data_IF_495005131900
#
_entry.id   IF_495005131900
#
_cell.length_a   1.000
_cell.length_b   1.000
_cell.length_c   1.000
_cell.angle_alpha   90.00
_cell.angle_beta   90.00
_cell.angle_gamma   90.00
#
_symmetry.space_group_name_H-M   'P 1'
#
loop_
_entity.id
_entity.type
_entity.pdbx_description
1 polymer ?
#
# COMPACT_ATOMS: atom_id res chain seq x y z
N UNK A 1 0.08 9.41 -2.66
CA UNK A 1 0.28 9.54 -1.48
C UNK A 1 -0.30 8.72 -0.61
N UNK A 2 0.72 8.37 0.70
CA UNK A 2 -0.11 7.04 0.83
C UNK A 2 -0.81 7.61 2.77
N UNK A 3 -1.37 7.05 3.43
CA UNK A 3 -2.01 7.19 4.22
C UNK A 3 -1.95 6.21 5.43
N UNK A 4 -1.28 6.76 6.85
CA UNK A 4 -1.20 5.38 7.54
C UNK A 4 -1.48 6.24 9.65
N UNK A 5 -2.53 5.58 9.51
CA UNK A 5 -3.35 5.71 10.56
C UNK A 5 -2.87 5.42 12.32
N UNK A 6 -2.23 6.47 13.43
CA UNK A 6 -2.16 6.28 14.42
C UNK A 6 -3.36 6.41 15.25
N UNK A 7 -3.76 5.41 16.52
CA UNK A 7 -4.52 5.66 17.50
C UNK A 7 -4.24 5.87 18.54
N UNK A 8 -4.15 7.34 19.04
CA UNK A 8 -3.89 7.55 20.29
C UNK A 8 -4.99 8.50 20.24
N UNK A 9 -5.28 9.45 22.03
CA UNK A 9 -6.37 10.10 21.79
C UNK A 9 -6.32 11.85 20.91
N UNK A 10 -7.08 11.30 19.88
CA UNK A 10 -6.65 12.12 18.62
C UNK A 10 -5.82 11.06 17.51
N UNK A 11 -6.25 10.71 16.51
CA UNK A 11 -5.72 9.89 15.77
C UNK A 11 -5.01 10.99 14.49
N UNK A 12 -3.45 10.77 14.53
CA UNK A 12 -2.35 11.09 13.62
C UNK A 12 -2.79 10.28 12.19
N UNK A 13 -2.95 11.14 11.19
CA UNK A 13 -3.19 10.94 9.91
C UNK A 13 -1.99 11.37 9.22
N UNK A 14 -1.30 10.54 8.51
CA UNK A 14 0.00 10.70 7.87
C UNK A 14 -0.56 10.57 6.12
N UNK A 15 0.01 11.94 5.26
CA UNK A 15 0.54 11.55 4.11
C UNK A 15 1.52 12.31 3.73
N UNK A 16 2.49 11.55 2.34
CA UNK A 16 3.05 12.50 1.42
C UNK A 16 3.04 13.56 0.49
N UNK A 17 3.38 14.41 0.26
CA UNK A 17 3.30 15.28 -1.01
C UNK A 17 3.95 14.60 -2.28
N UNK A 18 4.82 14.06 -2.21
CA UNK A 18 5.73 13.73 -3.33
C UNK A 18 6.36 14.63 -4.27
N UNK A 19 6.36 15.73 -3.55
CA UNK A 19 7.18 16.92 -4.49
C UNK A 19 8.23 17.27 -4.95
N UNK A 20 8.84 17.39 -5.93
CA UNK A 20 10.03 17.33 -6.99
C UNK A 20 10.80 18.47 -6.11
N UNK A 21 10.07 19.69 -5.66
CA UNK A 21 11.09 20.45 -4.78
C UNK A 21 11.68 20.17 -3.75
N UNK A 22 10.96 18.91 -3.22
CA UNK A 22 11.35 18.67 -1.30
C UNK A 22 9.92 18.04 -0.67
N UNK A 23 10.09 16.41 -0.97
CA UNK A 23 9.10 15.97 -0.41
C UNK A 23 9.09 15.83 0.88
N UNK A 24 7.36 15.90 1.56
CA UNK A 24 6.98 16.34 3.11
C UNK A 24 6.26 15.26 3.56
N UNK A 25 6.16 14.92 4.91
CA UNK A 25 4.77 14.42 5.44
C UNK A 25 4.12 15.24 6.08
N UNK A 26 2.95 15.43 5.31
CA UNK A 26 1.88 16.35 5.70
C UNK A 26 1.22 15.06 7.18
N UNK A 27 0.85 16.12 8.04
CA UNK A 27 0.32 15.33 9.68
C UNK A 27 -0.70 16.23 10.03
N UNK A 28 -2.25 15.43 9.90
CA UNK A 28 -3.22 15.14 10.40
C UNK A 28 -3.65 14.82 11.31
N UNK A 29 -4.63 15.93 12.61
CA UNK A 29 -5.25 15.31 13.39
C UNK A 29 -6.98 15.32 13.74
N UNK A 30 -7.43 14.04 14.09
CA UNK A 30 -8.83 14.16 14.69
C UNK A 30 -9.34 14.06 16.05
N UNK A 31 -10.33 14.43 16.43
CA UNK A 31 -10.83 14.36 17.81
C UNK A 31 -12.08 13.76 17.10
N UNK A 32 -13.03 13.04 18.50
CA UNK A 32 -13.73 12.70 18.51
C UNK A 32 -15.44 13.34 17.68
N UNK A 33 -15.68 13.25 16.73
CA UNK A 33 -16.80 14.72 16.35
C UNK A 33 -16.01 15.38 15.42
N UNK A 34 -14.94 15.80 16.02
CA UNK A 34 -13.89 17.15 14.98
C UNK A 34 -13.64 16.78 13.61
N UNK A 35 -13.80 18.07 12.54
CA UNK A 35 -13.06 17.47 10.83
C UNK A 35 -11.67 17.39 11.51
N UNK A 36 -10.88 16.76 10.59
CA UNK A 36 -9.39 16.26 10.02
C UNK A 36 -8.59 17.95 10.22
N UNK A 37 -7.73 18.14 11.27
CA UNK A 37 -6.92 18.98 11.56
C UNK A 37 -5.40 19.16 10.61
N UNK A 38 -5.61 20.40 10.01
CA UNK A 38 -3.52 20.16 9.70
C UNK A 38 -3.06 20.49 10.88
N UNK A 39 -1.64 19.60 11.10
CA UNK A 39 -0.78 20.37 12.26
C UNK A 39 0.11 19.93 11.86
N UNK A 40 1.11 19.71 11.39
CA UNK A 40 2.69 20.06 10.84
C UNK A 40 3.09 19.18 9.58
N UNK A 41 4.12 19.84 8.76
CA UNK A 41 4.38 19.41 7.56
C UNK A 41 5.89 18.69 7.73
N UNK A 42 6.82 17.63 7.94
CA UNK A 42 7.97 17.44 8.45
C UNK A 42 8.53 17.42 7.23
N UNK A 43 9.55 18.03 6.76
CA UNK A 43 10.76 17.23 5.64
C UNK A 43 10.90 15.86 5.61
N UNK A 44 11.06 15.17 4.73
CA UNK A 44 11.69 14.13 4.32
C UNK A 44 12.92 14.04 4.03
N UNK A 45 13.73 15.33 3.83
CA UNK A 45 15.01 15.87 3.04
C UNK A 45 15.53 15.03 1.42
N UNK A 46 14.72 14.08 1.19
CA UNK A 46 14.44 13.61 -0.22
C UNK A 46 13.31 14.57 -1.30
N UNK A 47 13.46 14.16 -2.54
CA UNK A 47 12.43 14.44 -3.14
C UNK A 47 11.53 13.50 -3.79
N UNK A 48 10.40 14.03 -4.70
CA UNK A 48 9.19 13.36 -5.09
C UNK A 48 9.88 13.42 -6.45
N UNK A 49 8.10 13.08 -7.42
CA UNK A 49 8.13 12.96 -8.31
C UNK A 49 7.24 14.53 -9.26
N UNK A 50 6.64 15.03 -8.75
CA UNK A 50 5.78 15.79 -8.71
C UNK A 50 4.60 15.36 -9.58
N UNK A 51 4.42 13.83 -8.78
CA UNK A 51 3.20 13.14 -10.16
C UNK A 51 2.97 12.39 -9.40
N UNK A 52 1.57 11.62 -9.29
CA UNK A 52 1.01 10.28 -8.91
C UNK A 52 1.73 9.49 -9.26
N UNK A 53 2.54 8.59 -7.98
CA UNK A 53 3.29 7.13 -8.43
C UNK A 53 2.91 5.94 -8.54
N UNK A 54 1.07 6.21 -8.29
CA UNK A 54 0.57 4.94 -8.99
C UNK A 54 1.03 3.88 -8.69
N UNK A 55 0.82 3.67 -7.09
CA UNK A 55 0.71 2.75 -6.00
C UNK A 55 0.26 2.92 -4.93
N UNK A 56 0.16 1.75 -3.65
CA UNK A 56 0.06 2.01 -2.38
C UNK A 56 1.20 1.83 -2.10
N UNK A 57 0.95 2.04 -0.41
CA UNK A 57 2.26 1.97 0.30
C UNK A 57 3.62 2.59 0.15
N UNK A 58 3.33 4.16 -0.72
CA UNK A 58 4.41 4.75 -0.47
C UNK A 58 4.65 5.26 0.98
N UNK A 59 3.95 5.32 1.93
CA UNK A 59 4.32 5.49 3.06
C UNK A 59 3.42 4.92 4.43
N UNK A 60 4.47 3.74 4.46
CA UNK A 60 4.22 3.08 5.58
C UNK A 60 4.68 3.01 7.40
N UNK A 61 3.25 3.01 8.00
CA UNK A 61 3.37 3.21 9.60
C UNK A 61 4.23 1.81 10.26
N UNK A 62 5.06 1.43 10.85
CA UNK A 62 5.44 0.15 11.62
C UNK A 62 4.63 -0.55 12.60
N UNK A 63 4.54 -1.92 11.97
CA UNK A 63 3.66 -2.78 13.18
C UNK A 63 3.08 -2.26 14.86
N UNK A 64 4.27 -1.40 15.53
CA UNK A 64 4.33 -1.10 16.47
C UNK A 64 4.06 1.04 16.67
N UNK A 65 4.01 1.04 15.51
CA UNK A 65 3.87 2.39 15.46
C UNK A 65 4.61 3.69 15.90
N UNK A 66 5.97 2.80 15.82
CA UNK A 66 7.59 3.65 16.50
C UNK A 66 7.93 4.40 15.20
N UNK A 67 8.00 3.53 13.78
CA UNK A 67 8.53 4.21 13.19
C UNK A 67 7.44 4.20 11.90
N UNK A 68 7.52 5.82 10.91
CA UNK A 68 6.93 6.15 9.90
C UNK A 68 7.71 5.72 8.38
N UNK A 69 7.84 4.83 7.92
CA UNK A 69 8.70 5.17 6.58
C UNK A 69 8.50 5.99 5.28
N UNK A 70 8.91 6.46 4.52
CA UNK A 70 7.94 7.24 3.21
C UNK A 70 9.37 6.40 2.13
N UNK A 71 8.66 6.53 1.22
CA UNK A 71 9.90 7.09 -0.01
C UNK A 71 9.98 7.88 -0.56
N UNK A 72 10.91 8.50 -1.49
CA UNK A 72 11.46 9.52 -2.06
C UNK A 72 11.85 9.31 -3.39
N UNK A 73 10.55 9.30 -4.11
CA UNK A 73 10.85 8.48 -5.58
C UNK A 73 11.58 9.10 -6.61
N UNK A 74 11.65 10.34 -6.50
CA UNK A 74 12.56 11.66 -7.22
C UNK A 74 14.18 11.41 -6.73
N UNK A 75 14.63 11.27 -5.39
CA UNK A 75 16.04 10.80 -4.60
C UNK A 75 16.20 9.70 -4.80
N UNK A 76 15.60 8.55 -4.88
CA UNK A 76 16.04 7.15 -4.72
C UNK A 76 16.00 6.64 -3.30
N UNK A 77 15.56 7.09 -2.63
CA UNK A 77 15.55 6.93 -0.99
C UNK A 77 14.14 6.72 -0.06
N UNK A 78 14.67 6.50 1.22
CA UNK A 78 13.54 6.31 2.24
C UNK A 78 14.14 6.86 2.91
N UNK A 79 13.26 7.69 3.54
CA UNK A 79 12.94 8.37 5.08
C UNK A 79 12.43 7.82 5.77
N UNK A 80 12.90 7.82 7.56
CA UNK A 80 12.53 6.48 8.65
C UNK A 80 12.08 8.14 9.35
N UNK A 81 11.37 7.80 10.27
CA UNK A 81 10.60 8.77 11.16
C UNK A 81 10.55 8.31 12.34
N UNK A 82 10.90 8.84 13.48
CA UNK A 82 10.35 8.55 14.87
C UNK A 82 8.84 8.84 15.15
N UNK A 83 8.18 8.13 15.35
CA UNK A 83 6.94 8.46 15.82
C UNK A 83 6.50 8.47 17.45
N UNK A 84 5.95 9.85 17.86
CA UNK A 84 6.54 10.12 19.55
C UNK A 84 5.12 9.51 19.76
N UNK A 85 4.62 9.19 20.84
CA UNK A 85 3.02 9.52 22.13
C UNK A 85 2.06 10.34 21.50
N UNK A 86 2.30 11.20 20.59
CA UNK A 86 1.60 12.36 20.45
C UNK A 86 1.28 12.39 18.60
N UNK A 87 1.94 11.78 18.25
CA UNK A 87 2.15 11.25 16.45
C UNK A 87 3.32 12.93 16.08
N UNK A 88 3.63 13.08 16.89
CA UNK A 88 4.90 14.41 15.85
C UNK A 88 5.81 13.18 15.20
N UNK A 89 6.58 13.59 14.63
CA UNK A 89 7.54 13.04 13.35
C UNK A 89 9.06 13.69 13.47
N UNK A 90 10.09 12.89 14.09
CA UNK A 90 11.23 13.30 14.17
C UNK A 90 11.96 12.50 13.41
N UNK A 91 12.78 13.54 11.99
CA UNK A 91 13.45 11.98 11.19
C UNK A 91 14.86 11.97 11.93
N UNK A 92 14.99 10.32 11.43
CA UNK A 92 15.92 9.58 12.07
C UNK A 92 17.02 9.29 11.00
N UNK A 93 16.82 8.95 9.65
CA UNK A 93 17.70 8.01 8.95
C UNK A 93 16.85 8.47 7.27
N UNK A 94 17.99 8.51 6.45
CA UNK A 94 17.42 8.27 4.60
C UNK A 94 18.68 7.71 4.44
N UNK A 95 18.13 6.65 3.21
CA UNK A 95 18.58 5.16 2.87
C UNK A 95 18.52 4.86 1.61
N UNK A 96 19.29 5.08 0.86
CA UNK A 96 19.21 4.64 -0.58
C UNK A 96 18.31 3.22 -0.43
N UNK A 97 17.08 3.43 -1.62
CA UNK A 97 16.23 2.62 -2.02
C UNK A 97 17.00 0.83 -2.48
N UNK A 98 17.64 1.16 -2.74
CA UNK A 98 18.72 -0.15 -3.50
C UNK A 98 18.04 -0.53 -4.97
N UNK A 99 17.66 0.80 -5.63
CA UNK A 99 16.82 1.02 -6.69
C UNK A 99 16.82 2.37 -7.28
N UNK A 100 15.86 2.65 -8.47
CA UNK A 100 15.46 3.87 -8.74
C UNK A 100 14.15 3.77 -8.48
N UNK A 101 13.49 4.96 -8.69
CA UNK A 101 11.75 5.63 -8.34
C UNK A 101 11.38 4.39 -7.43
N UNK A 102 11.86 4.56 -6.08
CA UNK A 102 11.18 3.94 -4.65
C UNK A 102 9.44 4.20 -4.94
N UNK A 103 8.65 3.32 -4.78
CA UNK A 103 7.27 3.57 -5.06
C UNK A 103 6.31 2.99 -3.83
N UNK A 104 6.82 1.98 -2.95
CA UNK A 104 6.15 0.92 -2.27
C UNK A 104 7.12 0.45 -1.20
N UNK A 105 6.36 0.00 -0.20
CA UNK A 105 7.33 -0.42 1.39
C UNK A 105 6.24 -0.90 2.11
N UNK A 106 6.82 -2.35 2.34
CA UNK A 106 6.29 -3.03 3.48
C UNK A 106 7.33 -3.28 4.23
N UNK A 107 6.47 -3.25 6.01
CA UNK A 107 7.35 -4.11 7.17
C UNK A 107 6.84 -5.09 7.87
N UNK A 108 7.50 -6.14 8.05
CA UNK A 108 6.78 -7.00 9.18
C UNK A 108 8.28 -7.44 10.16
N UNK A 109 7.69 -7.21 11.35
CA UNK A 109 9.08 -7.14 12.59
C UNK A 109 9.77 -6.13 12.48
N UNK A 110 10.87 -6.75 12.06
CA UNK A 110 12.31 -5.85 11.38
C UNK A 110 12.71 -5.74 10.54
N UNK A 111 11.94 -6.15 8.79
CA UNK A 111 12.18 -6.65 8.15
C UNK A 111 11.41 -5.44 7.14
N UNK A 112 12.13 -4.74 6.39
CA UNK A 112 11.64 -3.90 5.34
C UNK A 112 12.06 -4.14 4.46
N UNK A 113 11.09 -4.22 3.06
CA UNK A 113 11.13 -3.87 1.46
C UNK A 113 10.57 -2.85 1.17
N UNK A 114 11.21 -2.72 -0.09
CA UNK A 114 11.03 -1.31 -0.79
C UNK A 114 10.46 -2.03 -1.82
N UNK A 115 9.70 -1.57 -3.06
CA UNK A 115 9.14 -1.82 -4.35
C UNK A 115 10.11 -0.47 -5.34
N UNK A 116 10.63 -0.80 -6.35
CA UNK A 116 11.75 0.42 -7.19
C UNK A 116 10.84 0.10 -8.57
N UNK A 117 10.08 0.87 -9.08
CA UNK A 117 9.79 0.36 -10.37
C UNK A 117 10.58 1.26 -11.54
N UNK A 118 11.70 2.43 -11.37
CA UNK A 118 12.65 2.62 -12.67
C UNK A 118 13.54 1.63 -13.51
N UNK A 119 13.61 1.21 -14.41
CA UNK A 119 14.46 0.66 -15.05
C UNK A 119 13.21 -0.92 -15.44
N UNK A 120 14.02 -1.68 -14.90
CA UNK A 120 13.51 -2.92 -15.15
C UNK A 120 12.77 -3.33 -13.69
N UNK A 121 12.89 -2.49 -12.60
CA UNK A 121 12.34 -2.77 -11.24
C UNK A 121 12.99 -3.98 -10.76
N UNK A 122 12.76 -3.31 -9.59
CA UNK A 122 13.19 -4.60 -7.99
C UNK A 122 12.63 -4.21 -6.83
N UNK A 123 12.93 -5.99 -5.76
CA UNK A 123 12.51 -5.44 -4.70
C UNK A 123 14.07 -5.13 -3.86
N UNK A 124 14.21 -4.75 -3.10
CA UNK A 124 15.25 -4.64 -2.38
C UNK A 124 14.84 -4.73 -0.44
N UNK A 125 15.28 -5.45 0.32
CA UNK A 125 15.16 -5.67 1.45
C UNK A 125 16.28 -4.86 2.36
N UNK A 126 15.65 -4.79 3.94
CA UNK A 126 16.32 -4.20 4.90
C UNK A 126 16.26 -4.78 6.14
N UNK A 127 16.90 -4.31 7.22
CA UNK A 127 16.80 -4.54 8.89
C UNK A 127 16.62 -3.02 9.19
N UNK A 128 15.32 -3.07 9.72
CA UNK A 128 14.77 -1.99 10.67
C UNK A 128 15.83 -1.97 11.99
N UNK A 129 16.80 -0.88 11.74
CA UNK A 129 17.64 -0.97 13.30
C UNK A 129 16.24 -0.50 14.55
N UNK A 130 16.53 -0.48 16.28
CA UNK A 130 15.91 -0.06 17.02
C UNK A 130 16.02 1.66 17.30
N UNK A 131 17.32 2.51 16.38
CA UNK A 131 17.62 3.96 16.52
C UNK A 131 16.35 4.31 14.82
N UNK A 132 15.90 3.24 14.32
CA UNK A 132 15.53 3.61 12.65
C UNK A 132 16.50 3.77 11.77
N UNK A 133 17.75 3.53 11.75
CA UNK A 133 18.30 3.02 10.56
C UNK A 133 18.08 1.57 9.50
N UNK A 134 18.17 1.79 8.21
CA UNK A 134 17.79 0.94 7.56
C UNK A 134 19.24 0.15 6.72
N UNK A 135 19.50 -1.20 7.86
CA UNK A 135 20.66 -1.61 6.80
C UNK A 135 20.39 -2.57 6.00
N UNK A 136 20.76 -2.52 4.52
CA UNK A 136 20.46 -3.14 3.58
C UNK A 136 20.79 -5.02 3.85
N UNK A 137 19.69 -5.64 3.14
CA UNK A 137 20.57 -7.17 3.37
C UNK A 137 20.87 -7.66 2.28
N UNK A 138 22.19 -8.26 2.41
CA UNK A 138 23.68 -8.61 1.35
C UNK A 138 22.36 -10.08 0.27
N UNK A 139 21.88 -9.77 -0.73
CA UNK A 139 21.52 -10.84 -1.51
C UNK A 139 20.37 -10.82 -1.73
N UNK A 140 19.34 -9.90 -0.98
CA UNK A 140 17.87 -9.60 -0.90
C UNK A 140 17.35 -8.71 -2.12
N UNK A 141 17.66 -8.03 -2.77
CA UNK A 141 17.75 -7.96 -4.06
C UNK A 141 17.14 -8.71 -5.09
N UNK A 142 16.16 -8.50 -6.02
CA UNK A 142 15.47 -9.35 -6.92
C UNK A 142 14.83 -8.08 -8.00
N UNK A 143 15.12 -8.65 -9.26
CA UNK A 143 14.10 -8.39 -10.43
C UNK A 143 12.88 -8.87 -10.58
N UNK A 144 11.94 -7.72 -10.93
CA UNK A 144 10.62 -8.07 -11.17
C UNK A 144 10.79 -9.31 -12.67
N UNK A 145 9.52 -9.43 -12.22
CA UNK A 145 9.28 -10.99 -13.12
C UNK A 145 9.09 -10.56 -14.56
N UNK A 146 10.04 -9.43 -14.96
CA UNK A 146 10.43 -8.79 -16.50
C UNK A 146 10.50 -7.59 -16.88
N UNK A 147 10.68 -7.34 -18.08
CA UNK A 147 10.96 -5.85 -18.21
C UNK A 147 9.28 -4.89 -18.24
N UNK A 148 9.02 -3.51 -18.06
CA UNK A 148 8.09 -2.79 -17.81
C UNK A 148 7.23 -3.69 -17.30
N UNK A 149 6.77 -4.04 -16.39
CA UNK A 149 5.40 -4.88 -15.61
C UNK A 149 4.90 -4.00 -14.78
N UNK A 150 5.00 -2.82 -14.81
CA UNK A 150 4.46 -1.43 -14.33
C UNK A 150 3.75 -2.15 -12.89
N UNK A 151 4.85 -2.50 -11.82
CA UNK A 151 4.25 -2.36 -10.44
C UNK A 151 3.81 -1.63 -9.45
N UNK A 152 2.97 -2.16 -8.85
CA UNK A 152 2.02 -1.14 -8.12
C UNK A 152 2.27 -1.26 -6.19
N UNK A 153 2.64 -2.32 -5.67
CA UNK A 153 2.22 -2.46 -4.66
C UNK A 153 3.40 -3.86 -4.00
N UNK A 154 4.20 -3.58 -2.74
CA UNK A 154 4.99 -4.73 -2.00
C UNK A 154 4.02 -4.49 -1.00
N UNK A 155 3.83 -6.52 -0.24
CA UNK A 155 3.38 -6.59 1.08
C UNK A 155 3.93 -7.82 1.39
N UNK A 156 4.14 -7.75 3.01
CA UNK A 156 3.80 -8.77 3.41
C UNK A 156 2.76 -9.76 3.70
N UNK A 157 2.40 -11.33 3.48
CA UNK A 157 1.51 -11.78 4.47
C UNK A 157 1.51 -11.52 5.81
N UNK A 158 0.69 -11.55 6.21
CA UNK A 158 0.98 -11.94 7.79
C UNK A 158 1.76 -12.76 8.91
N UNK A 159 2.40 -13.72 7.72
CA UNK A 159 3.33 -14.57 8.73
C UNK A 159 4.92 -13.80 8.66
N UNK A 160 4.70 -12.85 7.12
CA UNK A 160 6.30 -12.90 6.97
C UNK A 160 7.12 -13.27 6.01
N UNK A 161 6.19 -14.73 6.02
CA UNK A 161 7.08 -15.63 5.11
C UNK A 161 7.16 -15.30 3.50
N UNK A 162 6.04 -14.56 3.02
CA UNK A 162 5.78 -14.66 1.44
C UNK A 162 5.94 -12.96 1.11
N UNK A 163 6.58 -12.41 0.49
CA UNK A 163 6.44 -10.96 -0.05
C UNK A 163 5.44 -11.29 -1.33
N UNK A 164 4.62 -10.04 -1.95
CA UNK A 164 3.57 -9.96 -2.72
C UNK A 164 3.92 -8.87 -3.48
N UNK A 165 3.85 -8.87 -4.62
CA UNK A 165 4.20 -7.60 -5.77
C UNK A 165 3.68 -8.22 -6.81
N UNK A 166 2.16 -6.67 -7.24
CA UNK A 166 1.11 -6.72 -7.77
C UNK A 166 1.85 -6.17 -8.88
N UNK A 167 1.91 -6.11 -10.25
CA UNK A 167 2.40 -5.85 -12.14
C UNK A 167 1.59 -5.71 -12.87
N UNK A 168 1.22 -4.29 -12.49
CA UNK A 168 -0.37 -3.83 -13.32
C UNK A 168 -0.23 -4.14 -14.93
N UNK A 169 1.02 -4.16 -15.57
CA UNK A 169 0.87 -4.34 -16.73
C UNK A 169 1.21 -5.61 -17.51
N UNK A 170 1.51 -6.25 -16.47
CA UNK A 170 1.68 -7.80 -16.86
C UNK A 170 0.25 -8.33 -16.51
N UNK A 171 -0.55 -8.12 -15.94
CA UNK A 171 -1.51 -8.74 -15.31
C UNK A 171 -1.17 -9.72 -14.36
N UNK A 172 -0.38 -9.99 -13.76
CA UNK A 172 0.12 -10.43 -12.85
C UNK A 172 0.67 -10.52 -11.59
N UNK A 173 1.00 -11.55 -10.46
CA UNK A 173 0.93 -11.12 -8.81
C UNK A 173 2.80 -12.07 -8.86
N UNK A 174 3.14 -11.52 -8.29
CA UNK A 174 4.74 -12.67 -7.67
C UNK A 174 4.46 -12.66 -6.28
N UNK A 175 5.17 -13.61 -6.48
CA UNK A 175 5.27 -14.25 -5.02
C UNK A 175 6.64 -14.55 -4.84
N UNK A 176 7.35 -14.28 -3.70
CA UNK A 176 8.75 -14.67 -3.22
C UNK A 176 8.65 -15.30 -1.86
N UNK A 177 9.18 -16.46 -1.72
CA UNK A 177 9.45 -16.69 -0.18
C UNK A 177 10.34 -16.37 0.56
N UNK A 178 10.81 -15.57 1.73
CA UNK A 178 11.51 -14.70 2.04
C UNK A 178 11.99 -15.99 3.59
N UNK A 179 13.18 -15.97 3.19
CA UNK A 179 14.34 -16.99 4.41
C UNK A 179 14.56 -16.02 5.76
N UNK A 180 14.71 -17.20 6.72
CA UNK A 180 14.89 -16.62 7.85
C UNK A 180 16.02 -15.62 8.13
N UNK A 181 17.06 -15.63 6.90
CA UNK A 181 17.79 -14.06 7.42
C UNK A 181 17.19 -12.81 6.20
N UNK A 182 15.77 -12.99 5.87
CA UNK A 182 15.19 -12.16 5.16
C UNK A 182 15.55 -11.81 3.55
N UNK A 183 16.52 -13.01 3.21
CA UNK A 183 16.77 -13.08 1.65
C UNK A 183 15.24 -14.00 1.24
N UNK A 184 14.96 -12.47 0.26
CA UNK A 184 13.39 -13.20 -1.34
C UNK A 184 14.03 -14.52 -1.76
N UNK A 185 13.16 -15.32 -2.06
CA UNK A 185 13.73 -16.60 -3.27
C UNK A 185 13.24 -15.81 -4.64
N UNK A 186 13.78 -16.50 -5.84
CA UNK A 186 13.19 -16.23 -7.21
C UNK A 186 11.62 -15.85 -7.33
N UNK A 187 11.09 -14.97 -7.95
CA UNK A 187 9.58 -14.66 -8.04
C UNK A 187 8.84 -15.98 -8.77
N UNK A 188 7.60 -16.63 -7.68
CA UNK A 188 6.84 -17.07 -8.03
C UNK A 188 5.86 -16.32 -8.96
N UNK A 189 5.38 -16.74 -10.28
CA UNK A 189 4.48 -15.63 -11.24
C UNK A 189 3.48 -16.19 -11.11
N UNK A 190 2.22 -15.64 -10.73
CA UNK A 190 0.92 -16.19 -10.79
C UNK A 190 -0.07 -14.97 -11.61
N UNK A 191 -0.77 -15.27 -12.33
CA UNK A 191 -1.85 -14.91 -13.31
C UNK A 191 -2.77 -13.96 -12.57
N UNK A 192 -3.29 -12.72 -12.04
CA UNK A 192 -4.57 -12.45 -11.84
C UNK A 192 -5.53 -12.24 -12.55
N UNK A 193 -6.68 -12.68 -11.79
CA UNK A 193 -8.39 -13.00 -12.23
C UNK A 193 -8.38 -11.89 -13.16
N UNK A 194 -8.54 -10.76 -12.44
CA UNK A 194 -8.66 -9.79 -13.34
C UNK A 194 -7.47 -8.84 -13.75
N UNK A 195 -7.83 -7.94 -14.92
CA UNK A 195 -6.77 -7.02 -15.49
C UNK A 195 -6.17 -6.01 -14.46
N UNK A 196 -5.04 -5.34 -14.48
CA UNK A 196 -4.31 -4.31 -14.08
C UNK A 196 -4.80 -4.50 -12.60
N UNK A 197 -3.71 -5.76 -11.80
CA UNK A 197 -4.08 -5.33 -10.53
C UNK A 197 -2.91 -4.41 -9.59
N UNK A 198 -3.73 -3.71 -8.56
CA UNK A 198 -3.41 -2.63 -8.42
C UNK A 198 -2.53 -2.82 -7.39
N UNK A 199 -3.78 -2.34 -5.63
CA UNK A 199 -3.39 -2.23 -4.57
C UNK A 199 -3.90 -3.84 -3.98
N UNK A 200 -3.43 -4.05 -3.02
CA UNK A 200 -3.59 -5.40 -2.45
C UNK A 200 -3.87 -5.36 -0.80
N UNK A 201 -4.06 -5.85 -0.33
CA UNK A 201 -4.02 -6.04 1.35
C UNK A 201 -4.54 -7.56 2.00
N UNK A 202 -3.94 -7.83 2.77
CA UNK A 202 -4.34 -9.29 3.81
C UNK A 202 -5.46 -9.04 4.78
N UNK A 203 -6.69 -9.66 4.87
CA UNK A 203 -7.73 -9.61 6.01
C UNK A 203 -6.92 -10.37 7.18
N UNK A 204 -7.57 -10.33 8.12
CA UNK A 204 -7.38 -10.91 9.79
C UNK A 204 -6.67 -12.66 9.62
N UNK A 205 -7.56 -13.34 8.09
CA UNK A 205 -7.41 -15.23 7.92
C UNK A 205 -6.24 -15.21 6.82
N UNK A 206 -5.57 -14.08 6.72
CA UNK A 206 -4.29 -14.22 5.53
C UNK A 206 -4.82 -14.40 4.21
N UNK A 207 -6.33 -14.05 4.29
CA UNK A 207 -6.63 -14.00 2.30
C UNK A 207 -6.45 -12.66 1.36
N UNK A 208 -5.37 -12.95 0.37
CA UNK A 208 -5.24 -11.67 0.10
C UNK A 208 -6.25 -10.90 -0.68
N UNK A 209 -6.31 -9.79 -0.95
CA UNK A 209 -7.39 -9.34 -1.28
C UNK A 209 -6.73 -8.00 -2.72
N UNK A 210 -6.85 -8.17 -3.81
CA UNK A 210 -6.24 -7.88 -4.81
C UNK A 210 -7.46 -6.66 -5.69
N UNK A 211 -7.57 -5.15 -5.93
CA UNK A 211 -7.70 -4.62 -6.50
C UNK A 211 -7.41 -4.45 -7.90
N UNK A 212 -8.77 -4.76 -9.24
CA UNK A 212 -8.67 -4.67 -10.23
C UNK A 212 -8.63 -3.49 -10.93
N UNK A 213 -7.88 -2.67 -11.46
CA UNK A 213 -8.02 -1.55 -12.38
C UNK A 213 -8.89 -1.42 -13.47
N UNK A 214 -9.01 -2.57 -14.24
CA UNK A 214 -8.99 -3.14 -15.70
C UNK A 214 -8.61 -1.63 -16.76
N UNK A 215 -7.23 -1.60 -16.59
CA UNK A 215 -6.91 -0.14 -17.12
C UNK A 215 -7.87 0.99 -16.88
N UNK A 216 -8.69 1.12 -16.37
CA UNK A 216 -9.61 2.17 -15.88
C UNK A 216 -10.98 2.46 -16.70
N UNK A 217 -10.70 1.28 -17.46
CA UNK A 217 -12.23 1.14 -18.13
C UNK A 217 -13.79 1.29 -17.14
N UNK A 218 -14.49 2.43 -17.76
CA UNK A 218 -15.45 2.61 -17.08
C UNK A 218 -16.49 1.79 -16.81
N UNK A 219 -16.61 1.47 -15.38
CA UNK A 219 -17.59 0.28 -15.02
C UNK A 219 -17.02 -0.88 -14.58
N UNK A 220 -15.71 -1.24 -15.02
CA UNK A 220 -15.23 -2.50 -15.35
C UNK A 220 -14.20 -2.98 -14.14
N UNK A 221 -13.80 -1.96 -12.83
CA UNK A 221 -13.30 -2.52 -11.97
C UNK A 221 -13.79 -3.17 -10.85
N UNK A 222 -12.83 -4.37 -9.92
CA UNK A 222 -13.27 -5.27 -9.39
C UNK A 222 -12.59 -5.40 -7.79
N UNK A 223 -12.57 -6.42 -7.73
CA UNK A 223 -11.76 -6.95 -6.24
C UNK A 223 -11.60 -8.51 -6.48
N UNK A 224 -10.44 -8.85 -6.30
CA UNK A 224 -10.34 -10.40 -6.56
C UNK A 224 -10.18 -10.88 -5.08
N UNK A 225 -10.54 -11.60 -4.39
CA UNK A 225 -9.26 -12.79 -3.34
C UNK A 225 -8.49 -14.37 -3.59
N UNK A 226 -7.80 -14.51 -2.65
CA UNK A 226 -6.98 -14.80 -2.86
C UNK A 226 -6.39 -15.50 -1.68
N UNK A 227 -6.24 -17.47 -1.65
CA UNK A 227 -5.64 -17.98 -0.34
C UNK A 227 -4.28 -17.84 -1.40
N UNK A 228 -3.08 -17.70 0.35
CA UNK A 228 -1.82 -18.43 -0.63
C UNK A 228 -1.64 -19.06 -0.08
N UNK A 229 -0.89 -20.49 -1.69
CA UNK A 229 -0.87 -21.27 -1.40
C UNK A 229 1.14 -21.94 -1.36
N UNK A 230 1.57 -23.12 -1.13
CA UNK A 230 3.04 -23.07 -1.41
C UNK A 230 3.69 -23.47 -2.42
N UNK A 231 2.34 -23.27 -3.54
CA UNK A 231 2.62 -23.08 -5.07
C UNK A 231 1.82 -22.03 -5.88
N UNK A 232 1.54 -21.14 -5.20
CA UNK A 232 0.80 -20.23 -5.90
C UNK A 232 0.03 -19.68 -5.00
N UNK A 233 -1.49 -19.30 -6.11
CA UNK A 233 -2.41 -18.67 -5.24
C UNK A 233 -3.87 -19.33 -5.83
N UNK A 234 -4.47 -19.75 -4.62
CA UNK A 234 -5.66 -20.36 -5.05
C UNK A 234 -6.68 -19.07 -5.17
N UNK A 235 -7.78 -18.88 -5.88
CA UNK A 235 -8.96 -18.25 -5.90
C UNK A 235 -9.96 -18.26 -5.55
N UNK A 236 -10.75 -17.85 -4.41
CA UNK A 236 -11.75 -17.34 -3.81
C UNK A 236 -12.69 -16.83 -4.23
N UNK A 237 -12.32 -15.64 -4.91
CA UNK A 237 -13.52 -14.85 -5.08
C UNK A 237 -12.71 -14.13 -6.72
N UNK A 238 -13.67 -14.55 -7.98
CA UNK A 238 -12.92 -14.00 -9.33
C UNK A 238 -13.73 -12.79 -9.39
N UNK A 239 -12.77 -11.48 -9.50
CA UNK A 239 -13.41 -10.29 -9.56
C UNK A 239 -14.51 -9.94 -9.57
N UNK A 240 -14.97 -9.87 -8.13
CA UNK A 240 -16.46 -9.47 -8.01
C UNK A 240 -16.23 -7.98 -8.32
N UNK A 241 -17.26 -7.30 -9.20
CA UNK A 241 -17.34 -5.77 -9.91
C UNK A 241 -18.04 -4.90 -8.63
N UNK A 242 -16.85 -3.60 -9.16
CA UNK A 242 -17.17 -2.84 -8.64
C UNK A 242 -18.35 -1.77 -8.97
N UNK A 243 -18.37 -2.18 -9.90
CA UNK A 243 -19.37 -1.54 -10.70
C UNK A 243 -19.31 0.35 -11.35
N UNK A 244 -17.63 0.51 -10.45
CA UNK A 244 -16.99 1.64 -11.26
C UNK A 244 -15.71 1.43 -11.69
N UNK A 245 -15.35 2.82 -11.49
CA UNK A 245 -13.90 2.55 -12.34
C UNK A 245 -12.82 3.21 -11.70
N UNK A 246 -11.74 2.40 -12.00
CA UNK A 246 -10.49 2.09 -12.08
C UNK A 246 -10.34 1.97 -10.19
N UNK A 247 -10.92 0.59 -9.70
CA UNK A 247 -10.50 0.61 -8.32
C UNK A 247 -8.68 -0.06 -8.22
N UNK A 248 -8.28 1.20 -7.64
CA UNK A 248 -6.69 1.23 -7.26
C UNK A 248 -6.62 0.52 -5.72
N UNK A 249 -6.83 1.68 -4.78
CA UNK A 249 -6.44 1.03 -2.95
C UNK A 249 -7.39 0.21 -3.00
N UNK A 250 -7.41 -0.15 -2.06
CA UNK A 250 -7.62 -1.59 -1.39
C UNK A 250 -7.41 -1.56 0.31
N UNK A 251 -8.09 -1.47 1.32
CA UNK A 251 -8.21 -2.02 2.77
C UNK A 251 -8.47 -2.51 3.53
N UNK A 252 -8.10 -3.52 4.19
CA UNK A 252 -9.68 -4.30 5.20
C UNK A 252 -9.14 -3.99 6.37
N UNK A 253 -10.60 -4.14 7.36
CA UNK A 253 -11.16 -3.74 8.73
C UNK A 253 -10.19 -4.99 9.42
N UNK A 254 -9.29 -4.11 10.11
CA UNK A 254 -8.76 -5.30 11.65
C UNK A 254 -9.38 -6.43 11.68
N UNK A 255 -10.31 -6.53 12.16
CA UNK A 255 -11.37 -7.86 11.94
C UNK A 255 -11.82 -8.68 10.66
N UNK A 256 -11.20 -8.29 9.65
CA UNK A 256 -11.01 -8.63 8.83
C UNK A 256 -12.53 -9.28 8.01
N UNK A 257 -13.77 -8.65 8.45
CA UNK A 257 -15.09 -8.54 8.02
C UNK A 257 -16.14 -7.70 6.52
N UNK A 258 -15.11 -6.47 6.54
CA UNK A 258 -14.92 -6.22 5.62
C UNK A 258 -13.64 -5.23 5.05
N UNK A 259 -13.84 -5.33 3.43
CA UNK A 259 -12.84 -4.09 2.92
C UNK A 259 -13.73 -3.42 1.97
N UNK A 260 -12.53 -2.36 1.68
CA UNK A 260 -12.82 -1.08 0.61
C UNK A 260 -11.96 -1.07 -0.49
N UNK A 261 -12.67 -0.89 -1.67
CA UNK A 261 -11.55 -0.15 -2.09
C UNK A 261 -12.17 1.35 -3.00
N UNK A 262 -10.86 1.88 -3.55
CA UNK A 262 -11.18 3.30 -3.83
C UNK A 262 -11.18 3.49 -5.46
N UNK A 263 -12.32 3.64 -5.97
CA UNK A 263 -12.74 4.23 -7.34
C UNK A 263 -11.94 5.08 -8.22
N UNK A 264 -10.68 5.47 -8.36
CA UNK A 264 -10.16 6.50 -8.90
C UNK A 264 -11.08 7.46 -10.08
N UNK A 265 -11.25 6.26 -10.31
CA UNK A 265 -12.06 6.99 -12.05
C UNK A 265 -13.45 7.34 -11.79
N UNK A 266 -14.12 7.09 -10.63
CA UNK A 266 -15.60 7.32 -10.21
C UNK A 266 -15.58 8.14 -8.75
N UNK A 267 -14.78 8.89 -8.28
CA UNK A 267 -15.08 9.34 -7.00
C UNK A 267 -15.43 8.85 -5.97
N UNK A 268 -15.61 7.67 -6.26
CA UNK A 268 -16.42 6.54 -5.21
C UNK A 268 -15.34 5.31 -4.27
N UNK A 269 -16.10 5.26 -3.14
CA UNK A 269 -15.29 3.66 -2.69
C UNK A 269 -16.43 2.79 -2.38
N UNK A 270 -16.26 1.57 -3.00
CA UNK A 270 -16.89 0.30 -2.55
C UNK A 270 -16.48 -0.59 -1.86
N UNK A 271 -17.58 -0.94 -0.91
CA UNK A 271 -17.54 -1.76 0.08
C UNK A 271 -18.07 -3.61 -0.02
N UNK A 272 -16.99 -4.03 0.51
CA UNK A 272 -17.35 -5.64 0.35
C UNK A 272 -17.59 -6.27 1.95
N UNK A 273 -18.76 -7.12 1.97
CA UNK A 273 -18.17 -8.35 3.15
C UNK A 273 -16.81 -9.18 2.91
N UNK A 274 -16.16 -9.59 3.67
CA UNK A 274 -15.49 -10.47 3.50
C UNK A 274 -15.96 -11.39 4.23
N UNK A 275 -15.89 -13.13 3.95
CA UNK A 275 -16.06 -13.75 4.79
C UNK A 275 -14.82 -14.30 5.21
N UNK A 276 -14.41 -15.35 5.59
CA UNK A 276 -13.50 -16.49 6.67
C UNK A 276 -12.46 -16.62 5.51
N UNK A 277 -13.40 -17.72 4.53
CA UNK A 277 -12.78 -18.50 3.73
C UNK A 277 -12.70 -17.35 2.08
N UNK A 278 -12.40 -15.81 2.35
CA UNK A 278 -12.09 -14.89 1.56
C UNK A 278 -13.28 -14.77 0.33
N UNK A 279 -14.78 -15.61 1.00
CA UNK A 279 -15.72 -15.15 -0.13
C UNK A 279 -15.96 -13.34 -0.30
N UNK A 280 -16.10 -12.73 -1.50
CA UNK A 280 -16.26 -11.41 -1.32
C UNK A 280 -17.67 -11.03 -1.58
N UNK A 281 -18.26 -9.98 -1.11
CA UNK A 281 -20.19 -10.07 -1.13
C UNK A 281 -20.26 -7.89 -1.12
N UNK A 282 -20.20 -7.79 -2.79
CA UNK A 282 -20.54 -5.82 -2.08
C UNK A 282 -21.35 -5.43 -1.42
N UNK A 283 -21.43 -4.40 -0.67
CA UNK A 283 -22.27 -3.83 0.36
C UNK A 283 -23.38 -3.65 -0.28
N UNK A 284 -23.54 -2.57 -1.15
CA UNK A 284 -24.37 -2.45 -2.17
C UNK A 284 -24.81 -2.81 -3.74
N UNK A 285 -25.62 -3.21 -4.63
CA UNK A 285 -25.75 -3.38 -5.93
C UNK A 285 -25.46 -2.68 -7.00
N UNK A 286 -25.14 -0.85 -6.37
CA UNK A 286 -24.43 -0.27 -7.50
C UNK A 286 -22.94 -0.03 -7.03
N UNK A 287 -22.73 -0.99 -5.88
CA UNK A 287 -21.01 -0.76 -5.97
C UNK A 287 -20.36 0.63 -4.70
N UNK A 288 -21.53 1.19 -4.86
CA UNK A 288 -21.36 2.90 -4.24
C UNK A 288 -21.41 2.33 -2.22
N UNK A 289 -20.31 3.00 -1.58
CA UNK A 289 -20.53 2.17 -0.28
C UNK A 289 -20.07 3.77 0.49
N UNK A 290 -19.29 4.94 -0.46
CA UNK A 290 -18.93 5.91 -0.13
C UNK A 290 -18.90 6.96 -1.26
N UNK A 291 -19.09 8.41 -1.12
CA UNK A 291 -19.05 9.43 -2.40
C UNK A 291 -17.82 10.41 -1.76
N UNK A 292 -16.38 10.15 -2.74
CA UNK A 292 -15.50 11.55 -2.02
C UNK A 292 -15.61 12.90 -2.88
N UNK A 293 -16.57 13.21 -3.39
CA UNK A 293 -17.36 13.94 -4.16
C UNK A 293 -16.80 14.51 -5.55
N UNK A 294 -17.54 15.08 -6.60
CA UNK A 294 -17.46 15.31 -7.99
C UNK A 294 -16.15 15.69 -8.43
N UNK A 295 -15.44 14.79 -9.68
CA UNK A 295 -14.34 15.27 -9.91
C UNK A 295 -13.27 14.76 -9.16
N UNK A 296 -13.27 14.13 -8.05
CA UNK A 296 -12.37 13.59 -6.71
C UNK A 296 -12.07 12.96 -7.59
N UNK A 297 -10.36 12.64 -7.16
CA UNK A 297 -9.87 11.20 -7.43
C UNK A 297 -9.02 10.75 -6.21
N UNK A 298 -9.70 9.75 -5.77
CA UNK A 298 -9.29 8.87 -3.99
C UNK A 298 -8.60 8.37 -4.85
N UNK A 299 -7.10 8.43 -4.10
CA UNK A 299 -5.71 8.18 -4.73
C UNK A 299 -5.00 7.11 -3.34
N UNK A 300 -5.87 7.09 -2.23
CA UNK A 300 -4.99 6.53 -1.01
C UNK A 300 -6.07 6.28 -0.58
N UNK A 301 -6.01 5.16 0.62
CA UNK A 301 -6.94 5.17 1.85
C UNK A 301 -6.64 4.55 2.86
N UNK A 302 -6.95 4.65 4.36
CA UNK A 302 -6.48 4.29 5.33
C UNK A 302 -7.13 3.88 6.44
N UNK A 303 -7.10 2.90 7.45
CA UNK A 303 -8.38 3.25 8.45
C UNK A 303 -7.80 3.29 9.76
N UNK A 304 -8.55 3.90 10.73
CA UNK A 304 -8.01 4.08 11.94
C UNK A 304 -9.84 4.10 12.68
N UNK A 305 -9.37 3.05 14.18
CA UNK A 305 -10.47 3.18 14.24
C UNK A 305 -11.73 2.26 13.67
N UNK A 306 -12.69 2.91 13.92
CA UNK A 306 -14.04 2.38 12.89
C UNK A 306 -14.04 3.81 11.66
N UNK A 307 -12.79 4.63 11.62
CA UNK A 307 -13.08 5.46 10.55
C UNK A 307 -12.24 5.00 9.11
N UNK A 308 -12.69 5.34 8.26
CA UNK A 308 -12.04 5.17 7.13
C UNK A 308 -11.88 6.35 6.19
N UNK A 309 -10.31 6.94 6.47
CA UNK A 309 -9.82 8.16 5.57
C UNK A 309 -9.92 8.08 4.40
N UNK A 310 -9.69 8.80 3.38
CA UNK A 310 -9.37 8.37 1.89
C UNK A 310 -8.93 10.09 1.68
N UNK A 311 -7.73 10.01 1.01
CA UNK A 311 -7.22 11.00 0.41
C UNK A 311 -7.70 11.33 -1.27
N UNK A 312 -8.07 11.94 -1.37
CA UNK A 312 -8.42 12.96 -3.04
C UNK A 312 -7.49 13.35 -3.50
N UNK A 313 -7.34 13.33 -4.43
CA UNK A 313 -6.30 14.05 -5.18
C UNK A 313 -6.44 15.76 -6.14
N UNK A 314 -8.09 15.90 -6.21
CA UNK A 314 -8.90 16.95 -6.14
C UNK A 314 -9.50 17.91 -5.16
#
# INVERSE_FOLDING_TARGET
>A
MGLAPLAFAGHAIYTQTNAGAGNQILVFTDGPGSPLQWRESVPTLGIGTDSGLGSQSALVLSTHGQWLLAVNAGSNDISTFHVDRHGHLTLTSRTPSGGTEPISLTQHEDLVYVLNAGGNGNITGFRLGDDGSLDPIPGSTRDLGGNAVGPAQVGFDRSGDTLVVTEKAASRIALYAVDEDGVPSAPHLAVSVGQTPFGFTFDRHDNLLVSEAFGGAPGASAVSSYELEDQGLETESASVPTHQSAACWVVATRRGAFAYATDTGSGTVTGYRVARDGDLRALTADGISGITGPGSAPTDAALGGDELYVLAAN
#
